data_IF_585462896895
#
_entry.id   IF_585462896895
#
_cell.length_a   1.000
_cell.length_b   1.000
_cell.length_c   1.000
_cell.angle_alpha   90.00
_cell.angle_beta   90.00
_cell.angle_gamma   90.00
#
_symmetry.space_group_name_H-M   'P 1'
#
loop_
_entity.id
_entity.type
_entity.pdbx_description
1 polymer ?
#
# COMPACT_ATOMS: atom_id res chain seq x y z
N UNK A 1 2.80 -25.03 22.60
CA UNK A 1 1.85 -25.23 21.77
C UNK A 1 0.72 -23.88 21.70
N UNK A 2 0.11 -23.70 23.23
CA UNK A 2 -0.78 -22.64 23.05
C UNK A 2 -0.42 -21.16 22.91
N UNK A 3 1.08 -21.13 23.13
CA UNK A 3 2.20 -19.66 22.61
C UNK A 3 2.20 -19.68 21.34
N UNK A 4 2.12 -20.41 20.28
CA UNK A 4 2.30 -20.26 19.18
C UNK A 4 0.69 -19.92 18.58
N UNK A 5 -0.51 -20.04 18.88
CA UNK A 5 -1.56 -19.72 18.48
C UNK A 5 -1.85 -18.28 18.91
N UNK A 6 -1.23 -17.71 19.85
CA UNK A 6 -1.39 -16.64 20.71
C UNK A 6 -0.80 -15.56 19.74
N UNK A 7 0.26 -15.64 19.13
CA UNK A 7 1.41 -14.97 18.20
C UNK A 7 0.47 -14.88 16.50
N UNK A 8 -0.17 -15.92 16.64
CA UNK A 8 -0.49 -15.50 15.53
C UNK A 8 -1.66 -13.57 14.89
N UNK A 9 -0.54 -13.34 14.26
CA UNK A 9 -1.30 -11.57 14.44
C UNK A 9 -1.63 -11.45 13.01
N UNK A 10 -2.44 -10.51 12.63
CA UNK A 10 -3.29 -10.22 11.29
C UNK A 10 -2.89 -8.87 10.79
N UNK A 11 -2.05 -8.74 10.10
CA UNK A 11 -1.43 -7.32 9.59
C UNK A 11 -2.24 -6.76 7.99
N UNK A 12 -2.81 -5.57 8.15
CA UNK A 12 -2.99 -5.00 7.01
C UNK A 12 -2.23 -3.72 6.36
N UNK A 13 -1.71 -3.36 4.99
CA UNK A 13 -1.18 -2.64 4.52
C UNK A 13 -2.32 -1.54 3.82
N UNK A 14 -2.58 -0.68 3.98
CA UNK A 14 -3.35 0.21 3.41
C UNK A 14 -2.56 1.06 2.53
N UNK A 15 -2.99 1.04 1.33
CA UNK A 15 -2.29 1.76 0.06
C UNK A 15 -2.73 2.95 -0.67
N UNK A 16 -2.10 4.24 -0.55
CA UNK A 16 -2.99 4.80 -1.65
C UNK A 16 -2.10 5.33 -2.57
N UNK A 17 -2.08 6.20 -3.96
CA UNK A 17 -1.41 6.94 -4.66
C UNK A 17 -2.59 8.05 -5.07
N UNK A 18 -2.09 8.91 -5.14
CA UNK A 18 -2.80 10.23 -5.96
C UNK A 18 -1.97 11.64 -6.87
N UNK A 19 -2.55 11.89 -7.82
CA UNK A 19 -1.69 12.66 -8.31
C UNK A 19 -2.49 13.81 -9.07
N UNK A 20 -1.70 15.37 -8.97
CA UNK A 20 -2.04 16.12 -9.36
C UNK A 20 -1.66 16.79 -10.38
N UNK A 21 -2.44 16.55 -11.71
CA UNK A 21 -2.28 17.17 -13.10
C UNK A 21 -1.88 19.05 -12.96
N UNK A 22 -2.64 19.79 -12.41
CA UNK A 22 -2.26 20.97 -12.71
C UNK A 22 -0.73 21.31 -11.58
N UNK A 23 -0.34 20.68 -10.92
CA UNK A 23 0.57 20.51 -10.27
C UNK A 23 2.19 19.59 -10.93
N UNK A 24 1.73 19.12 -11.59
CA UNK A 24 2.49 17.87 -12.20
C UNK A 24 3.23 17.15 -10.67
N UNK A 25 2.67 16.68 -9.35
CA UNK A 25 2.86 16.29 -8.55
C UNK A 25 1.83 15.27 -8.01
N UNK A 26 2.49 13.76 -7.62
CA UNK A 26 1.57 13.15 -7.00
C UNK A 26 2.15 13.17 -5.10
N UNK A 27 1.10 11.97 -4.50
CA UNK A 27 1.13 11.64 -3.03
C UNK A 27 1.14 10.52 -2.79
N UNK A 28 2.02 9.87 -1.75
CA UNK A 28 1.84 8.49 -1.81
C UNK A 28 1.40 8.43 -0.15
N UNK A 29 0.09 7.25 -0.02
CA UNK A 29 0.72 7.16 1.76
C UNK A 29 -0.01 5.95 2.16
N UNK A 30 0.80 5.17 3.20
CA UNK A 30 0.39 4.01 3.72
C UNK A 30 -0.03 3.79 5.08
N UNK A 31 -0.65 2.83 5.55
CA UNK A 31 -1.24 2.85 6.65
C UNK A 31 -0.92 1.19 7.27
N UNK A 32 0.09 0.84 8.42
CA UNK A 32 -0.23 -0.52 8.59
C UNK A 32 -0.50 -0.94 9.86
N UNK A 33 -1.53 -1.76 9.59
CA UNK A 33 -2.47 -2.34 11.34
C UNK A 33 -1.95 -3.32 11.51
N UNK A 34 -1.98 -3.55 12.83
CA UNK A 34 -1.73 -4.91 13.57
C UNK A 34 -2.71 -5.28 14.12
N UNK A 35 -3.77 -6.26 14.01
CA UNK A 35 -5.16 -6.71 14.53
C UNK A 35 -6.10 -5.23 14.46
N UNK A 36 -6.12 -4.92 13.20
CA UNK A 36 -6.83 -3.79 12.98
C UNK A 36 -6.19 -2.40 13.77
N UNK A 37 -5.29 -2.24 14.33
CA UNK A 37 -4.62 -1.30 15.27
C UNK A 37 -3.46 -0.67 14.16
N UNK A 38 -3.63 0.71 14.26
CA UNK A 38 -2.47 1.05 13.37
C UNK A 38 -1.55 1.79 13.69
N UNK A 39 -0.48 1.11 13.28
CA UNK A 39 1.13 1.17 14.16
C UNK A 39 1.79 1.66 13.17
N UNK A 40 1.44 2.46 12.40
CA UNK A 40 2.13 3.15 11.25
C UNK A 40 1.41 4.03 10.13
N UNK A 41 1.87 5.01 9.93
CA UNK A 41 0.72 5.97 9.57
C UNK A 41 2.27 6.74 8.55
N UNK A 42 2.63 6.87 7.09
CA UNK A 42 3.14 7.67 6.68
C UNK A 42 2.34 8.11 4.90
N UNK A 43 2.71 9.38 4.73
CA UNK A 43 2.91 9.70 3.72
C UNK A 43 3.77 10.95 3.00
N UNK A 44 4.04 10.84 2.06
CA UNK A 44 5.31 11.91 1.09
C UNK A 44 5.15 12.13 -0.20
N UNK A 45 5.12 13.21 -0.81
CA UNK A 45 5.05 13.93 -2.22
C UNK A 45 6.37 13.48 -2.75
N UNK A 46 5.88 13.68 -4.41
CA UNK A 46 6.70 13.64 -5.58
C UNK A 46 6.38 14.27 -6.28
N UNK A 47 7.58 14.84 -6.95
CA UNK A 47 7.21 15.35 -8.23
C UNK A 47 7.55 14.62 -9.99
N UNK A 48 7.09 14.86 -10.50
CA UNK A 48 6.77 14.43 -11.91
C UNK A 48 6.90 12.97 -12.00
N UNK A 49 5.52 12.38 -11.71
CA UNK A 49 4.90 11.06 -11.28
C UNK A 49 3.88 10.99 -12.33
N UNK A 50 3.53 9.80 -12.19
CA UNK A 50 2.01 9.17 -12.30
C UNK A 50 1.33 9.01 -11.50
N UNK A 51 -0.35 8.68 -11.63
CA UNK A 51 -0.71 8.20 -10.66
C UNK A 51 -0.64 6.58 -10.74
N UNK A 52 -0.44 6.11 -11.69
CA UNK A 52 -0.09 3.92 -11.33
C UNK A 52 0.72 4.55 -10.74
N UNK A 53 2.40 5.34 -10.76
CA UNK A 53 3.46 5.16 -10.36
C UNK A 53 3.28 5.70 -8.45
N UNK A 54 2.40 6.26 -8.47
CA UNK A 54 2.36 6.76 -6.91
C UNK A 54 1.33 5.53 -5.85
N UNK A 55 0.20 4.28 -7.33
CA UNK A 55 -0.48 3.63 -6.60
C UNK A 55 1.01 2.61 -6.16
N UNK A 56 1.90 2.52 -6.92
CA UNK A 56 3.30 1.42 -7.16
C UNK A 56 3.87 1.77 -5.35
N UNK A 57 4.51 3.12 -5.98
CA UNK A 57 5.57 3.10 -4.85
C UNK A 57 5.05 3.55 -3.41
N UNK A 58 3.63 3.74 -3.15
CA UNK A 58 2.44 3.67 -2.34
C UNK A 58 3.09 1.85 -1.24
N UNK A 59 2.69 1.09 -2.56
CA UNK A 59 2.92 0.10 -1.65
C UNK A 59 3.88 -0.68 -1.56
N UNK A 60 5.36 -0.02 -2.35
CA UNK A 60 6.80 -0.16 -2.03
C UNK A 60 7.22 0.45 -0.68
N UNK A 61 6.46 1.36 -0.26
CA UNK A 61 7.17 2.03 0.71
C UNK A 61 6.79 1.41 1.82
N UNK A 62 5.08 1.23 1.91
CA UNK A 62 4.75 -0.14 2.99
C UNK A 62 5.52 -0.94 2.92
N UNK A 63 5.85 -2.21 2.16
CA UNK A 63 6.49 -2.85 2.50
C UNK A 63 8.36 -2.94 2.68
N UNK A 64 8.70 -1.36 2.64
CA UNK A 64 10.22 -1.32 2.92
C UNK A 64 9.86 -1.15 4.56
N UNK A 65 8.65 -1.01 5.10
CA UNK A 65 8.88 -0.84 6.46
C UNK A 65 9.21 -2.14 7.33
N UNK A 66 8.56 -2.92 6.68
CA UNK A 66 8.44 -4.42 7.64
C UNK A 66 9.72 -4.98 7.06
N UNK A 67 10.23 -5.09 8.42
CA UNK A 67 11.81 -5.42 8.50
C UNK A 67 11.64 -6.97 9.53
N UNK A 68 10.82 -7.44 10.35
CA UNK A 68 10.57 -8.43 11.35
C UNK A 68 9.48 -9.15 10.53
N UNK A 69 9.71 -10.49 11.57
CA UNK A 69 8.83 -11.59 10.52
C UNK A 69 7.58 -11.42 11.09
N UNK A 70 6.12 -11.45 10.23
CA UNK A 70 5.25 -11.15 10.72
C UNK A 70 4.36 -12.43 10.21
N UNK A 71 3.46 -12.46 10.70
CA UNK A 71 2.18 -13.92 10.15
C UNK A 71 1.47 -13.77 8.99
N UNK A 72 0.50 -12.71 8.77
CA UNK A 72 -0.40 -12.45 7.85
C UNK A 72 -0.67 -10.74 7.24
N UNK A 73 -0.38 -10.95 5.92
CA UNK A 73 -0.04 -9.70 5.66
C UNK A 73 -1.39 -9.60 4.39
N UNK A 74 -2.36 -9.14 4.71
CA UNK A 74 -3.11 -8.53 3.36
C UNK A 74 -2.69 -7.10 3.06
N UNK A 75 -2.34 -6.86 1.66
CA UNK A 75 -2.25 -5.55 1.18
C UNK A 75 -3.06 -5.20 0.28
N UNK A 76 -3.69 -3.96 0.74
CA UNK A 76 -4.91 -3.67 0.15
C UNK A 76 -5.01 -2.36 -0.41
N UNK A 77 -4.88 -2.22 -1.93
CA UNK A 77 -5.17 -0.93 -2.60
C UNK A 77 -6.42 -1.02 -3.46
N UNK A 78 -6.84 0.65 -3.76
CA UNK A 78 -8.01 0.69 -4.78
C UNK A 78 -7.60 0.59 -6.55
N UNK A 79 -6.28 0.43 -6.39
CA UNK A 79 -5.51 0.21 -7.73
C UNK A 79 -5.57 -1.13 -8.73
N UNK A 80 -6.58 -0.91 -9.34
CA UNK A 80 -7.17 -2.29 -10.42
C UNK A 80 -5.76 -2.73 -11.20
N UNK A 81 -4.79 -1.38 -11.23
CA UNK A 81 -3.75 -1.72 -12.04
C UNK A 81 -2.37 -2.69 -11.40
N UNK A 82 -2.71 -1.88 -10.06
CA UNK A 82 -1.46 -2.42 -9.06
C UNK A 82 -2.16 -4.40 -8.89
N UNK A 83 -2.77 -4.19 -8.49
CA UNK A 83 -3.56 -5.61 -7.94
C UNK A 83 -3.57 -6.51 -9.63
N UNK A 84 -4.15 -6.48 -10.59
CA UNK A 84 -3.77 -6.74 -11.83
C UNK A 84 -2.21 -7.21 -12.42
N UNK A 85 -1.42 -6.21 -11.89
CA UNK A 85 0.05 -6.22 -12.34
C UNK A 85 0.68 -7.47 -11.50
N UNK A 86 0.24 -7.23 -10.02
CA UNK A 86 0.64 -7.81 -9.33
C UNK A 86 0.60 -9.18 -8.53
N UNK A 87 -0.74 -9.63 -8.79
CA UNK A 87 -1.78 -10.74 -8.07
C UNK A 87 -2.10 -11.40 -9.15
N UNK A 88 -2.44 -10.51 -10.70
CA UNK A 88 -3.82 -11.66 -11.61
C UNK A 88 -2.70 -11.58 -12.67
N UNK A 89 -1.59 -11.66 -12.97
CA UNK A 89 -0.53 -12.26 -13.67
C UNK A 89 -1.14 -10.97 -15.02
N UNK A 90 -1.51 -10.01 -15.08
CA UNK A 90 -1.52 -8.95 -16.36
C UNK A 90 -0.52 -8.73 -16.49
N UNK A 91 -0.53 -8.48 -18.18
CA UNK A 91 1.11 -7.91 -18.35
C UNK A 91 1.25 -6.35 -18.24
N UNK A 92 2.77 -6.64 -17.94
CA UNK A 92 3.47 -5.75 -17.39
C UNK A 92 4.10 -5.02 -18.67
N UNK A 93 3.55 -3.71 -19.11
CA UNK A 93 3.92 -3.30 -20.34
C UNK A 93 4.51 -1.46 -20.08
N UNK A 94 4.83 -1.08 -19.08
CA UNK A 94 4.98 0.05 -18.40
C UNK A 94 5.78 0.24 -16.56
N UNK A 95 6.15 0.96 -16.54
CA UNK A 95 7.17 0.83 -15.35
C UNK A 95 7.89 -0.37 -14.78
N UNK A 96 8.69 -0.77 -16.09
CA UNK A 96 9.43 -1.37 -15.85
C UNK A 96 10.18 -2.10 -14.60
N UNK A 97 10.96 -0.53 -14.93
CA UNK A 97 12.24 -0.33 -13.45
C UNK A 97 11.27 -0.49 -11.98
N UNK A 98 10.37 -0.21 -12.54
CA UNK A 98 9.87 -0.13 -11.13
C UNK A 98 8.91 -1.17 -10.78
N UNK A 99 8.46 -1.95 -11.49
CA UNK A 99 7.85 -3.68 -11.44
C UNK A 99 9.09 -4.21 -10.49
N UNK A 100 10.49 -3.74 -11.17
CA UNK A 100 11.44 -4.72 -10.61
C UNK A 100 11.68 -4.31 -9.36
N UNK A 101 12.01 -2.94 -9.09
CA UNK A 101 11.73 -2.59 -7.61
C UNK A 101 10.42 -3.20 -6.35
N UNK A 102 9.82 -3.44 -7.35
CA UNK A 102 7.85 -3.32 -6.45
C UNK A 102 8.34 -5.36 -6.01
N UNK A 103 9.15 -6.34 -7.35
CA UNK A 103 8.93 -7.59 -6.92
C UNK A 103 10.07 -7.73 -6.12
N UNK A 104 11.39 -6.82 -5.78
CA UNK A 104 12.23 -7.48 -5.29
C UNK A 104 12.08 -7.26 -3.63
N UNK A 105 11.39 -5.88 -3.54
CA UNK A 105 10.55 -6.06 -2.17
C UNK A 105 9.62 -6.73 -1.95
N UNK A 106 8.69 -7.26 -2.52
CA UNK A 106 8.33 -8.18 -2.20
C UNK A 106 8.23 -9.96 -2.05
N UNK A 107 9.26 -10.04 -2.54
CA UNK A 107 10.35 -11.04 -2.40
C UNK A 107 10.85 -11.04 -1.25
N UNK A 108 11.43 -9.98 -0.72
CA UNK A 108 12.42 -9.65 0.78
C UNK A 108 11.13 -10.17 1.57
N UNK A 109 9.73 -9.18 1.87
CA UNK A 109 8.46 -9.77 2.64
C UNK A 109 8.41 -10.96 2.94
N UNK A 110 8.30 -11.81 1.34
CA UNK A 110 7.60 -12.75 1.52
C UNK A 110 8.24 -13.70 2.32
N UNK A 111 9.55 -13.62 2.20
CA UNK A 111 10.49 -14.55 3.71
C UNK A 111 10.24 -14.00 5.16
N UNK A 112 9.74 -13.26 4.62
CA UNK A 112 9.11 -12.25 6.29
C UNK A 112 7.89 -13.11 7.45
N UNK A 113 7.11 -13.19 6.11
CA UNK A 113 5.52 -13.58 5.87
C UNK A 113 5.63 -15.08 6.05
N UNK A 114 4.25 -15.30 6.85
CA UNK A 114 3.87 -16.81 6.91
C UNK A 114 3.30 -16.74 5.37
N UNK A 115 2.21 -15.73 5.06
CA UNK A 115 1.40 -15.59 3.94
C UNK A 115 0.87 -14.35 3.63
N UNK A 116 1.22 -13.97 2.56
CA UNK A 116 0.69 -12.30 1.67
C UNK A 116 -0.59 -12.72 0.81
N UNK A 117 -1.31 -11.73 1.38
CA UNK A 117 -2.85 -11.63 0.15
C UNK A 117 -2.84 -9.96 -0.07
N UNK A 118 -3.37 -10.09 -1.77
CA UNK A 118 -3.92 -8.67 -2.13
C UNK A 118 -5.02 -8.84 -2.52
N UNK A 119 -5.12 -7.45 -1.89
CA UNK A 119 -6.87 -7.38 -1.81
C UNK A 119 -7.26 -5.71 -2.76
N UNK A 120 -7.99 -5.93 -3.59
CA UNK A 120 -8.49 -4.78 -4.05
C UNK A 120 -9.92 -4.46 -3.21
N UNK A 121 -9.92 -3.10 -2.68
CA UNK A 121 -10.63 -2.02 -2.93
C UNK A 121 -11.23 -1.31 -3.38
N UNK A 122 -12.75 -0.67 -3.09
CA UNK A 122 -13.41 0.45 -3.80
C UNK A 122 -12.77 1.51 -3.32
N UNK A 123 -12.50 2.37 -4.55
CA UNK A 123 -12.34 3.64 -3.09
C UNK A 123 -13.55 4.46 -2.80
N UNK A 124 -13.70 5.40 -1.98
CA UNK A 124 -14.97 5.93 -1.58
C UNK A 124 -15.61 5.26 -0.95
N UNK A 125 -15.65 4.14 -0.66
CA UNK A 125 -16.97 3.35 0.41
C UNK A 125 -17.94 4.04 1.65
N UNK A 126 -18.80 3.86 1.93
CA UNK A 126 -19.44 4.49 2.93
C UNK A 126 -20.34 3.65 4.05
N UNK A 127 -19.52 2.42 4.13
CA UNK A 127 -20.17 1.43 5.05
C UNK A 127 -18.97 2.07 6.47
N UNK A 128 -19.70 1.80 7.20
CA UNK A 128 -18.82 1.57 8.81
C UNK A 128 -17.71 1.00 9.01
N UNK A 129 -16.98 -0.20 7.93
CA UNK A 129 -16.21 -1.27 8.49
C UNK A 129 -14.75 -0.24 8.45
N UNK A 130 -13.89 -1.12 10.25
CA UNK A 130 -12.58 -0.37 9.96
C UNK A 130 -11.82 -0.32 8.66
N UNK A 131 -11.76 -1.41 7.78
CA UNK A 131 -11.51 -1.34 6.47
C UNK A 131 -11.71 -0.39 5.87
N UNK A 132 -12.33 0.77 5.76
CA UNK A 132 -12.89 1.79 5.29
C UNK A 132 -12.76 2.77 5.68
N UNK A 133 -12.87 3.14 7.05
CA UNK A 133 -12.75 3.87 7.88
C UNK A 133 -10.70 4.18 7.32
N UNK A 134 -9.93 3.04 7.35
CA UNK A 134 -8.31 3.21 7.09
C UNK A 134 -8.26 3.38 5.42
N UNK A 135 -9.23 2.90 4.43
CA UNK A 135 -8.89 3.69 3.02
C UNK A 135 -9.13 4.74 2.95
N UNK A 136 -10.49 5.38 3.44
CA UNK A 136 -10.30 6.77 3.19
C UNK A 136 -9.45 7.47 4.18
N UNK A 137 -8.87 6.92 5.27
CA UNK A 137 -7.81 8.05 5.78
C UNK A 137 -6.69 8.28 4.91
N UNK A 138 -6.16 7.34 4.64
CA UNK A 138 -5.31 6.44 3.47
C UNK A 138 -5.06 7.65 1.97
N UNK A 139 -6.41 7.52 1.96
CA UNK A 139 -6.79 8.50 0.13
C UNK A 139 -6.95 9.95 1.20
N UNK A 140 -7.03 10.26 1.77
CA UNK A 140 -6.67 11.56 2.85
C UNK A 140 -5.66 12.63 2.63
N UNK A 141 -4.78 11.39 3.04
CA UNK A 141 -2.80 11.29 3.52
C UNK A 141 -2.75 11.75 1.69
N UNK A 142 -2.90 10.89 0.92
CA UNK A 142 -2.41 11.18 0.11
C UNK A 142 -2.84 12.16 -1.16
N UNK A 143 -3.71 12.42 -0.98
CA UNK A 143 -4.38 13.41 -1.50
C UNK A 143 -3.50 15.25 -1.61
N UNK A 144 -3.23 15.04 0.25
CA UNK A 144 -3.10 16.05 0.64
C UNK A 144 -1.18 16.31 0.40
N UNK A 145 -0.53 15.39 0.07
CA UNK A 145 0.36 14.91 0.26
C UNK A 145 0.81 15.50 -1.42
N UNK A 146 -0.22 15.05 -2.43
CA UNK A 146 -0.11 15.39 -3.83
C UNK A 146 -0.21 16.88 -4.12
N UNK A 147 -1.00 17.61 -2.98
CA UNK A 147 -0.92 19.26 -3.15
C UNK A 147 -0.23 19.83 -2.45
N UNK A 148 0.71 19.15 -1.56
CA UNK A 148 2.00 20.33 -1.07
C UNK A 148 2.63 21.02 -1.34
N UNK A 149 2.37 22.46 -0.97
CA UNK A 149 3.30 23.05 -1.82
C UNK A 149 4.60 23.18 -0.42
N UNK A 150 4.80 22.82 0.22
CA UNK A 150 6.72 22.55 0.77
C UNK A 150 7.22 21.62 -0.03
N UNK A 151 8.16 22.48 0.27
CA UNK A 151 9.72 21.55 -0.66
C UNK A 151 10.41 21.21 0.63
#
# INVERSE_FOLDING_TARGET
MLIHILCMSNYKLITDGAYSSSRDQGGIAFILLKENIPIIEYSKMYKHCTNNQMEMIAIISGLKCIKKPINNLTIISDSMYCIGCAALGWKRKKNVKLWKVFDSELDRVSKLCSNIKFKHTRGHQKDDSEETKWNNRCDELAVRASQNNKL
#
